data_IF_323986079234
#
_entry.id   IF_323986079234
#
_cell.length_a   1.000
_cell.length_b   1.000
_cell.length_c   1.000
_cell.angle_alpha   90.00
_cell.angle_beta   90.00
_cell.angle_gamma   90.00
#
_symmetry.space_group_name_H-M   'P 1'
#
loop_
_entity.id
_entity.type
_entity.pdbx_description
1 polymer ?
#
# COMPACT_ATOMS: atom_id res chain seq x y z
N UNK A 1 10.24 10.49 4.84
CA UNK A 1 9.20 10.03 3.38
C UNK A 1 10.35 8.72 2.59
N UNK A 2 10.03 8.45 1.33
CA UNK A 2 10.88 7.73 0.67
C UNK A 2 12.00 8.49 0.17
N UNK A 3 11.76 9.50 -0.09
CA UNK A 3 12.66 11.29 -0.44
C UNK A 3 11.97 12.20 0.09
N UNK A 4 13.19 13.24 0.37
CA UNK A 4 12.58 14.71 1.05
C UNK A 4 12.31 15.61 -0.36
N UNK A 5 10.96 15.94 -0.40
CA UNK A 5 10.49 16.75 -1.26
C UNK A 5 10.10 18.35 -0.55
N UNK A 6 10.60 19.15 -1.68
CA UNK A 6 10.15 20.91 -1.55
C UNK A 6 8.69 21.07 -2.56
N UNK A 7 7.81 21.82 -2.45
CA UNK A 7 6.81 22.38 -2.74
C UNK A 7 7.50 21.94 -4.27
N UNK A 8 8.60 23.27 -4.89
CA UNK A 8 8.53 22.81 -6.52
C UNK A 8 8.91 21.38 -7.09
N UNK A 9 9.38 20.37 -6.44
CA UNK A 9 9.49 19.24 -6.36
C UNK A 9 8.42 18.14 -6.55
N UNK A 10 7.74 18.71 -5.81
CA UNK A 10 5.86 17.98 -5.90
C UNK A 10 5.50 18.41 -6.85
N UNK A 11 5.01 19.78 -7.45
CA UNK A 11 4.84 19.96 -8.56
C UNK A 11 5.10 19.45 -10.24
N UNK A 12 6.83 19.62 -10.02
CA UNK A 12 7.61 18.87 -10.87
C UNK A 12 7.20 17.23 -10.60
N UNK A 13 6.74 16.12 -10.23
CA UNK A 13 6.42 15.20 -9.79
C UNK A 13 4.84 14.82 -10.46
N UNK A 14 4.25 15.97 -9.78
CA UNK A 14 2.77 16.03 -10.21
C UNK A 14 2.57 16.03 -12.03
N UNK A 15 3.49 17.02 -12.16
CA UNK A 15 3.30 17.61 -13.49
C UNK A 15 3.54 16.17 -14.59
N UNK A 16 5.12 15.75 -14.19
CA UNK A 16 5.86 14.51 -14.58
C UNK A 16 4.55 13.33 -14.87
N UNK A 17 3.96 13.29 -13.78
CA UNK A 17 2.54 11.97 -13.35
C UNK A 17 1.93 12.16 -14.49
N UNK A 18 0.98 13.42 -14.51
CA UNK A 18 0.06 14.01 -15.46
C UNK A 18 0.42 13.91 -16.93
N UNK A 19 1.47 14.11 -17.35
CA UNK A 19 2.32 13.97 -18.64
C UNK A 19 2.34 12.52 -19.11
N UNK A 20 3.05 11.34 -18.43
CA UNK A 20 2.69 10.29 -18.53
C UNK A 20 1.54 9.65 -18.93
N UNK A 21 0.49 9.62 -18.06
CA UNK A 21 -0.83 9.30 -17.87
C UNK A 21 -1.40 9.53 -18.78
N UNK A 22 -1.73 11.07 -19.36
CA UNK A 22 -2.51 12.04 -20.36
C UNK A 22 -1.73 10.97 -21.28
N UNK A 23 -0.31 11.12 -21.65
CA UNK A 23 0.22 10.08 -23.17
C UNK A 23 -0.10 9.23 -23.13
N UNK A 24 -0.05 8.30 -22.06
CA UNK A 24 -0.47 6.79 -22.41
C UNK A 24 -1.61 6.66 -22.66
N UNK A 25 -2.99 7.72 -22.05
CA UNK A 25 -4.19 7.58 -22.48
C UNK A 25 -4.35 7.70 -23.67
N UNK A 26 -3.65 8.63 -24.17
CA UNK A 26 -3.88 9.33 -26.00
C UNK A 26 -3.46 8.03 -26.82
N UNK A 27 -2.13 6.73 -26.08
CA UNK A 27 -1.94 5.82 -26.95
C UNK A 27 -2.78 4.64 -27.06
N UNK A 28 -3.58 4.21 -25.51
CA UNK A 28 -4.54 3.32 -25.27
C UNK A 28 -3.58 2.64 -24.48
N UNK A 29 -2.08 2.79 -24.39
CA UNK A 29 -1.63 2.35 -23.05
C UNK A 29 -2.51 1.64 -21.67
N UNK A 30 -2.43 0.55 -21.40
CA UNK A 30 -2.37 -0.07 -19.92
C UNK A 30 -1.33 0.54 -19.10
N UNK A 31 -1.19 1.21 -17.80
CA UNK A 31 -0.26 1.57 -17.13
C UNK A 31 -1.05 1.53 -15.64
N UNK A 32 0.63 1.30 -15.10
CA UNK A 32 0.46 1.64 -13.24
C UNK A 32 0.62 2.92 -12.91
N UNK A 33 -0.68 3.44 -12.46
CA UNK A 33 -0.67 4.96 -12.15
C UNK A 33 0.52 5.05 -10.44
N UNK A 34 0.53 4.14 -9.83
CA UNK A 34 1.24 3.68 -8.55
C UNK A 34 2.52 4.00 -8.95
N UNK A 35 3.06 2.81 -10.69
CA UNK A 35 4.38 3.28 -10.26
C UNK A 35 4.97 4.42 -11.48
N UNK A 36 4.12 4.77 -12.40
CA UNK A 36 4.20 6.63 -12.33
C UNK A 36 4.38 7.35 -11.09
N UNK A 37 3.35 7.60 -10.44
CA UNK A 37 3.73 8.49 -9.31
C UNK A 37 4.86 8.06 -8.73
N UNK A 38 5.64 6.92 -8.09
CA UNK A 38 6.07 6.52 -7.49
C UNK A 38 7.84 6.88 -7.83
N UNK A 39 7.87 6.67 -9.29
CA UNK A 39 8.85 7.01 -10.36
C UNK A 39 9.30 8.47 -10.31
N UNK A 40 7.96 9.16 -10.45
CA UNK A 40 8.16 10.46 -10.47
C UNK A 40 8.57 11.03 -9.24
N UNK A 41 8.17 10.56 -8.06
CA UNK A 41 8.66 11.27 -6.94
C UNK A 41 10.28 10.88 -6.29
N UNK A 42 10.59 9.86 -6.85
CA UNK A 42 11.97 9.37 -6.64
C UNK A 42 12.76 10.62 -7.86
N UNK A 43 12.12 10.51 -9.16
CA UNK A 43 13.02 10.93 -10.10
C UNK A 43 12.91 12.56 -9.60
N UNK A 44 12.01 13.33 -9.24
CA UNK A 44 12.15 14.70 -8.43
C UNK A 44 13.23 14.51 -8.07
N UNK A 45 13.28 13.50 -6.83
CA UNK A 45 14.70 13.62 -5.81
C UNK A 45 16.01 13.85 -6.22
N UNK A 46 16.16 13.12 -7.30
CA UNK A 46 17.61 12.68 -7.90
C UNK A 46 18.17 14.00 -8.78
N UNK A 47 17.82 14.89 -8.80
CA UNK A 47 18.45 16.03 -9.31
C UNK A 47 18.68 16.88 -8.59
N UNK A 48 18.33 17.12 -7.26
CA UNK A 48 19.32 17.66 -5.99
C UNK A 48 20.53 17.28 -5.25
N UNK A 49 21.27 18.18 -5.26
CA UNK A 49 22.72 18.16 -4.47
C UNK A 49 22.43 18.27 -3.00
N UNK A 50 22.60 16.78 -2.36
CA UNK A 50 22.49 16.33 -1.41
C UNK A 50 20.88 16.08 -1.11
N UNK A 51 20.35 15.60 -1.96
CA UNK A 51 19.09 14.69 -1.72
C UNK A 51 19.52 13.32 -1.56
N UNK A 52 18.73 12.66 0.29
CA UNK A 52 18.74 11.39 0.72
C UNK A 52 17.87 10.56 -0.16
N UNK A 53 17.96 9.80 -0.78
CA UNK A 53 16.54 8.66 -1.76
C UNK A 53 17.23 7.67 -0.63
N UNK A 54 16.14 7.14 0.14
CA UNK A 54 15.83 5.91 1.05
C UNK A 54 15.80 4.55 -0.25
N UNK A 55 16.95 4.38 -0.86
CA UNK A 55 16.75 3.04 -2.02
C UNK A 55 16.73 1.70 -1.26
N UNK A 56 17.27 1.40 0.34
CA UNK A 56 16.41 0.30 1.00
C UNK A 56 14.82 -0.11 0.75
N UNK A 57 14.33 1.30 1.15
CA UNK A 57 12.30 1.39 1.72
C UNK A 57 12.20 1.19 -0.31
N UNK A 58 12.92 1.87 -0.88
CA UNK A 58 12.43 1.62 -2.76
C UNK A 58 12.04 0.41 -3.27
N UNK A 59 13.55 -0.17 -2.49
CA UNK A 59 13.43 -1.90 -3.26
C UNK A 59 12.80 -2.68 -2.33
N UNK A 60 12.51 -2.47 -0.80
CA UNK A 60 11.56 -2.91 -0.52
C UNK A 60 10.38 -2.94 -0.96
N UNK A 61 9.81 -1.58 -1.56
CA UNK A 61 8.21 -1.48 -1.97
C UNK A 61 7.91 -1.90 -3.51
N UNK A 62 9.21 -2.28 -4.76
CA UNK A 62 9.89 -3.08 -5.70
C UNK A 62 9.70 -4.25 -5.29
N UNK A 63 10.25 -4.98 -4.32
CA UNK A 63 9.76 -6.41 -3.94
C UNK A 63 8.13 -6.90 -3.80
N UNK A 64 7.60 -6.09 -3.00
CA UNK A 64 6.44 -6.36 -2.18
C UNK A 64 5.62 -6.03 -3.93
N UNK A 65 5.39 -5.60 -5.08
CA UNK A 65 4.89 -4.79 -5.95
C UNK A 65 5.26 -6.51 -6.96
N UNK A 66 6.44 -7.09 -6.90
CA UNK A 66 6.66 -8.31 -7.16
C UNK A 66 5.74 -9.48 -6.31
N UNK A 67 5.78 -9.63 -4.77
CA UNK A 67 5.05 -11.14 -4.40
C UNK A 67 3.54 -10.53 -4.72
N UNK A 68 3.07 -9.01 -4.70
CA UNK A 68 1.50 -8.96 -4.60
C UNK A 68 0.77 -9.98 -6.05
N UNK A 69 1.82 -9.91 -7.00
CA UNK A 69 0.87 -10.62 -8.21
C UNK A 69 0.77 -12.41 -8.12
N UNK A 70 1.89 -12.87 -7.38
CA UNK A 70 1.96 -14.50 -6.83
C UNK A 70 0.99 -14.29 -6.14
N UNK A 71 1.17 -13.80 -4.86
CA UNK A 71 0.09 -13.79 -3.53
C UNK A 71 -1.36 -13.75 -4.08
N UNK A 72 -1.61 -12.42 -5.30
CA UNK A 72 -2.87 -12.64 -5.56
C UNK A 72 -3.62 -13.51 -6.29
N UNK A 73 -2.67 -14.11 -7.33
CA UNK A 73 -2.79 -15.37 -8.27
C UNK A 73 -2.81 -17.02 -7.27
N UNK A 74 -2.26 -17.29 -6.41
CA UNK A 74 -2.71 -18.17 -5.22
C UNK A 74 -4.02 -18.03 -4.71
N UNK A 75 -4.12 -16.77 -4.19
CA UNK A 75 -5.22 -16.63 -3.34
C UNK A 75 -6.46 -16.65 -4.74
N UNK A 76 -6.79 -16.55 -5.70
CA UNK A 76 -7.45 -16.77 -6.67
C UNK A 76 -7.66 -18.37 -6.98
N UNK A 77 -6.56 -19.00 -7.45
CA UNK A 77 -6.53 -20.24 -7.20
C UNK A 77 -7.23 -20.87 -6.05
N UNK A 78 -6.83 -20.70 -4.97
CA UNK A 78 -7.19 -21.10 -4.02
C UNK A 78 -9.23 -21.22 -3.49
N UNK A 79 -9.58 -20.18 -4.38
CA UNK A 79 -10.89 -19.57 -4.31
C UNK A 79 -11.57 -20.97 -5.20
N UNK A 80 -10.98 -21.31 -6.86
CA UNK A 80 -10.72 -21.70 -7.39
C UNK A 80 -11.12 -23.56 -7.29
N UNK A 81 -10.08 -23.73 -6.33
CA UNK A 81 -10.14 -25.46 -6.10
C UNK A 81 -10.98 -25.40 -5.18
N UNK A 82 -11.56 -24.45 -4.32
CA UNK A 82 -12.75 -24.91 -3.23
C UNK A 82 -13.81 -24.76 -3.93
N UNK A 83 -14.44 -23.90 -4.39
CA UNK A 83 -15.63 -23.83 -5.50
C UNK A 83 -15.42 -24.67 -6.23
N UNK A 84 -14.68 -25.43 -6.93
CA UNK A 84 -14.70 -26.01 -7.84
C UNK A 84 -14.77 -27.62 -7.16
N UNK A 85 -14.43 -27.64 -5.94
CA UNK A 85 -13.97 -29.64 -5.43
C UNK A 85 -15.84 -29.57 -4.77
N UNK A 86 -16.18 -28.62 -4.31
CA UNK A 86 -18.00 -28.78 -3.96
C UNK A 86 -19.00 -28.67 -4.84
N UNK A 87 -18.64 -27.97 -5.63
CA UNK A 87 -19.42 -27.91 -7.15
C UNK A 87 -21.22 -26.65 -7.06
N UNK A 88 -21.56 -26.25 -8.07
CA UNK A 88 -22.58 -25.51 -7.75
C UNK A 88 -23.00 -24.52 -6.67
N UNK A 89 -24.12 -23.85 -6.21
CA UNK A 89 -24.54 -22.61 -5.53
C UNK A 89 -23.40 -22.97 -4.22
N UNK A 90 -23.54 -23.86 -3.61
CA UNK A 90 -22.65 -24.20 -2.06
C UNK A 90 -21.53 -24.03 -2.47
N UNK A 91 -20.71 -24.38 -3.33
CA UNK A 91 -19.31 -23.54 -3.41
C UNK A 91 -18.79 -22.66 -3.19
N UNK A 92 -19.91 -21.67 -4.15
CA UNK A 92 -19.81 -20.11 -3.90
C UNK A 92 -20.17 -19.76 -2.64
N UNK A 93 -21.13 -20.15 -2.36
CA UNK A 93 -22.15 -19.59 -1.17
C UNK A 93 -20.18 -20.13 0.06
N UNK A 94 -19.89 -21.06 -0.01
CA UNK A 94 -18.76 -21.28 0.98
C UNK A 94 -17.79 -19.97 0.61
N UNK A 95 -17.26 -19.70 -0.32
CA UNK A 95 -16.56 -18.95 -0.84
C UNK A 95 -16.53 -17.25 -0.47
N UNK A 96 -17.86 -17.02 -1.00
CA UNK A 96 -18.26 -16.09 -0.05
C UNK A 96 -18.69 -15.74 1.24
N UNK A 97 -18.58 -16.74 2.39
CA UNK A 97 -18.90 -16.93 3.35
C UNK A 97 -17.45 -16.40 4.00
N UNK A 98 -16.35 -17.21 4.06
CA UNK A 98 -14.85 -17.27 3.65
C UNK A 98 -14.44 -15.99 3.28
N UNK A 99 -14.88 -15.11 2.49
CA UNK A 99 -14.09 -13.80 2.06
C UNK A 99 -14.82 -13.19 3.02
N UNK A 100 -15.98 -13.19 3.19
CA UNK A 100 -16.75 -12.05 4.04
C UNK A 100 -16.44 -11.99 5.59
N UNK A 101 -15.75 -13.69 5.66
CA UNK A 101 -15.29 -13.73 7.28
C UNK A 101 -13.71 -13.26 7.72
N UNK A 102 -12.97 -13.16 6.37
CA UNK A 102 -11.42 -12.43 6.12
C UNK A 102 -11.85 -11.07 6.62
N UNK A 103 -13.10 -10.53 5.64
CA UNK A 103 -12.84 -9.00 5.40
C UNK A 103 -13.35 -8.72 7.01
N UNK A 104 -13.84 -9.02 7.88
CA UNK A 104 -14.20 -8.98 8.93
C UNK A 104 -13.29 -9.14 10.36
N UNK A 105 -12.43 -9.92 10.36
CA UNK A 105 -11.53 -10.31 10.75
C UNK A 105 -9.89 -9.49 10.36
N UNK A 106 -9.96 -9.06 8.70
CA UNK A 106 -9.22 -8.12 8.97
C UNK A 106 -9.51 -6.86 9.23
N UNK A 107 -11.07 -5.91 8.93
CA UNK A 107 -11.21 -4.85 9.69
C UNK A 107 -11.33 -4.47 11.21
N UNK A 108 -11.52 -6.43 12.17
CA UNK A 108 -11.27 -6.16 13.69
C UNK A 108 -10.04 -6.10 14.18
N UNK A 109 -9.01 -6.55 13.08
CA UNK A 109 -7.68 -7.00 13.22
C UNK A 109 -7.10 -5.31 13.36
N UNK A 110 -7.03 -4.58 11.91
CA UNK A 110 -7.17 -3.26 11.70
C UNK A 110 -7.14 -2.57 12.80
N UNK A 111 -8.40 -2.20 13.53
CA UNK A 111 -9.39 -1.79 14.10
C UNK A 111 -8.26 -1.91 16.01
N UNK A 112 -7.25 -3.26 15.82
CA UNK A 112 -6.16 -2.66 17.13
C UNK A 112 -5.32 -1.88 17.23
N UNK A 113 -4.63 -1.19 16.32
CA UNK A 113 -3.95 -0.29 16.02
C UNK A 113 -4.52 1.48 15.84
N UNK A 114 -5.23 1.88 16.97
CA UNK A 114 -6.09 2.99 17.19
C UNK A 114 -5.11 4.05 16.89
N UNK A 115 -5.18 5.11 15.75
CA UNK A 115 -4.37 6.38 15.36
C UNK A 115 -5.18 7.21 16.13
N UNK A 116 -4.69 7.95 17.38
CA UNK A 116 -5.15 8.95 18.32
C UNK A 116 -4.48 10.38 18.38
N UNK A 117 -5.05 11.47 18.65
CA UNK A 117 -4.43 12.57 18.35
C UNK A 117 -3.02 13.06 18.51
N UNK A 118 -2.90 12.11 20.04
CA UNK A 118 -1.36 11.68 20.24
C UNK A 118 -0.22 11.38 20.08
N UNK A 119 -0.48 10.27 18.99
CA UNK A 119 0.26 9.52 18.25
C UNK A 119 0.48 9.97 16.70
N UNK A 120 -0.47 10.96 16.44
CA UNK A 120 0.09 11.30 15.12
C UNK A 120 1.35 11.78 14.80
N UNK A 121 2.02 12.37 15.86
CA UNK A 121 3.42 13.27 15.77
C UNK A 121 4.49 12.51 16.51
N UNK A 122 4.26 11.02 16.55
CA UNK A 122 5.39 10.52 17.02
C UNK A 122 6.54 9.96 16.30
N UNK A 123 7.62 10.73 16.47
CA UNK A 123 8.85 10.44 15.46
C UNK A 123 8.89 8.96 15.19
N UNK A 124 9.06 8.76 13.94
CA UNK A 124 9.51 7.52 12.89
C UNK A 124 10.63 6.88 13.83
N UNK A 125 10.06 6.03 14.96
CA UNK A 125 11.43 5.32 15.12
C UNK A 125 11.43 3.81 14.66
N UNK A 126 12.46 3.60 13.98
CA UNK A 126 13.16 2.16 12.85
C UNK A 126 13.04 1.19 13.38
N UNK A 127 13.54 1.31 14.84
CA UNK A 127 13.23 0.11 15.74
C UNK A 127 12.43 0.25 17.17
N UNK A 128 11.34 0.48 16.81
CA UNK A 128 10.59 0.44 17.63
C UNK A 128 9.61 -0.57 18.09
N UNK A 129 10.07 -1.70 18.80
CA UNK A 129 9.59 -2.65 19.43
C UNK A 129 7.86 -1.90 19.52
N UNK A 130 6.85 -2.95 19.56
CA UNK A 130 5.23 -2.16 19.68
C UNK A 130 5.63 -2.13 20.91
N UNK A 131 4.92 -1.05 21.46
CA UNK A 131 4.74 -1.25 23.13
C UNK A 131 3.44 -0.83 23.45
N UNK A 132 3.77 -1.64 24.46
CA UNK A 132 2.49 -2.16 25.23
C UNK A 132 1.82 -0.91 25.45
N UNK A 133 0.55 -0.61 25.39
CA UNK A 133 -0.26 0.20 25.45
C UNK A 133 -0.69 0.41 27.40
N UNK A 134 -0.19 2.15 27.59
CA UNK A 134 -0.42 2.70 28.67
C UNK A 134 -1.54 2.60 28.60
N UNK A 135 -2.86 2.53 29.95
CA UNK A 135 -4.63 2.43 29.95
C UNK A 135 -4.37 4.33 29.87
N UNK A 136 -5.06 4.89 29.27
CA UNK A 136 -5.49 6.52 29.98
C UNK A 136 -6.44 6.37 30.81
N UNK A 137 -6.52 6.95 31.97
CA UNK A 137 -7.00 7.00 33.20
C UNK A 137 -8.43 7.88 32.41
N UNK A 138 -9.36 7.18 32.73
CA UNK A 138 -10.41 8.47 32.79
C UNK A 138 -10.83 9.83 34.02
N UNK A 139 -10.73 10.57 33.44
CA UNK A 139 -11.23 11.72 34.14
C UNK A 139 -12.42 12.14 33.87
N UNK A 140 -13.33 12.15 34.96
CA UNK A 140 -14.59 12.61 35.18
C UNK A 140 -14.87 14.00 34.89
#
# INVERSE_FOLDING_TARGET
GLVEISSPQGMAAEASSAAVILTSSHLGFALSTTHVATGSILGSGLGRRGAEVRWGVAARMVLAWFITLPAAGLVGAACFFVGNGIGGYPGVALVFGVLVALTIWMIRHSRKTAVHAGNVNEDWDADATPAASVPVAAKV
#
